data_IF_316913152450
#
_entry.id   IF_316913152450
#
_cell.length_a   1.000
_cell.length_b   1.000
_cell.length_c   1.000
_cell.angle_alpha   90.00
_cell.angle_beta   90.00
_cell.angle_gamma   90.00
#
_symmetry.space_group_name_H-M   'P 1'
#
loop_
_entity.id
_entity.type
_entity.pdbx_description
1 polymer ?
#
# COMPACT_ATOMS: atom_id res chain seq x y z
N UNK A 1 -11.57 -62.71 -55.58
CA UNK A 1 -11.30 -61.52 -56.10
C UNK A 1 -11.59 -60.64 -54.65
N UNK A 2 -10.85 -59.73 -54.20
CA UNK A 2 -9.59 -58.77 -54.99
C UNK A 2 -9.75 -57.99 -53.80
N UNK A 3 -7.96 -56.91 -54.03
CA UNK A 3 -7.56 -56.26 -53.67
C UNK A 3 -8.65 -55.28 -52.20
N UNK A 4 -7.66 -54.61 -51.44
CA UNK A 4 -6.91 -53.99 -51.17
C UNK A 4 -7.02 -52.21 -51.60
N UNK A 5 -7.42 -51.31 -50.32
CA UNK A 5 -6.78 -49.93 -50.39
C UNK A 5 -6.83 -49.28 -49.14
N UNK A 6 -6.05 -49.34 -48.54
CA UNK A 6 -5.33 -48.21 -47.36
C UNK A 6 -5.91 -46.73 -48.19
N UNK A 7 -6.69 -45.79 -47.08
CA UNK A 7 -6.47 -44.10 -47.76
C UNK A 7 -6.38 -44.06 -46.19
N UNK A 8 -4.67 -43.32 -46.14
CA UNK A 8 -4.64 -42.09 -45.45
C UNK A 8 -5.24 -41.45 -44.54
N UNK A 9 -4.65 -41.72 -43.09
CA UNK A 9 -5.22 -40.39 -42.37
C UNK A 9 -4.51 -38.72 -42.78
N UNK A 10 -4.87 -37.93 -42.92
CA UNK A 10 -4.49 -36.50 -42.92
C UNK A 10 -3.42 -36.11 -41.90
N UNK A 11 -2.49 -35.99 -41.81
CA UNK A 11 -1.74 -34.82 -41.02
C UNK A 11 -2.57 -33.65 -40.23
N UNK A 12 -2.47 -33.31 -39.33
CA UNK A 12 -3.13 -32.10 -38.77
C UNK A 12 -1.85 -31.23 -37.87
N UNK A 13 -1.66 -30.59 -39.37
CA UNK A 13 -0.24 -29.62 -39.13
C UNK A 13 -0.03 -29.15 -37.51
N UNK A 14 0.75 -28.92 -36.51
CA UNK A 14 0.38 -28.34 -35.66
C UNK A 14 0.50 -26.50 -35.38
N UNK A 15 -0.48 -26.14 -35.44
CA UNK A 15 -0.75 -24.53 -35.12
C UNK A 15 0.21 -24.14 -34.47
N UNK A 16 1.61 -23.71 -34.80
CA UNK A 16 2.46 -22.86 -34.06
C UNK A 16 1.68 -21.99 -33.85
N UNK A 17 1.35 -21.75 -31.82
CA UNK A 17 0.73 -20.40 -31.47
C UNK A 17 1.57 -19.99 -30.39
N UNK A 18 2.42 -18.77 -30.83
CA UNK A 18 3.69 -18.30 -29.62
C UNK A 18 2.82 -18.58 -28.31
N UNK A 19 3.19 -18.98 -27.10
CA UNK A 19 3.22 -19.09 -25.89
C UNK A 19 4.22 -17.46 -25.71
N UNK A 20 3.66 -16.44 -25.77
CA UNK A 20 4.18 -15.23 -25.01
C UNK A 20 3.70 -15.48 -23.62
N UNK A 21 5.23 -15.48 -23.08
CA UNK A 21 5.37 -15.32 -21.58
C UNK A 21 5.13 -14.12 -20.92
N UNK A 22 4.10 -14.39 -20.36
CA UNK A 22 3.66 -13.16 -19.68
C UNK A 22 4.64 -12.98 -18.35
N UNK A 23 5.71 -12.03 -18.68
CA UNK A 23 6.75 -11.79 -17.33
C UNK A 23 5.93 -10.78 -16.62
N UNK A 24 6.17 -10.82 -14.82
CA UNK A 24 5.17 -9.92 -14.05
C UNK A 24 6.22 -8.96 -14.44
N UNK A 25 5.42 -7.48 -14.52
CA UNK A 25 6.02 -6.21 -14.93
C UNK A 25 7.03 -5.78 -13.57
N UNK A 26 8.25 -5.95 -13.56
CA UNK A 26 8.87 -5.21 -13.19
C UNK A 26 10.31 -4.19 -13.09
N UNK A 27 9.98 -3.45 -12.02
CA UNK A 27 10.14 -1.81 -12.16
C UNK A 27 11.61 -1.97 -10.99
N UNK A 28 12.95 -1.54 -11.10
CA UNK A 28 13.95 -1.27 -10.74
C UNK A 28 13.29 0.36 -10.37
N UNK A 29 13.32 0.41 -8.93
CA UNK A 29 13.20 1.76 -8.39
C UNK A 29 14.62 2.34 -7.89
N UNK A 30 15.37 3.01 -8.42
CA UNK A 30 16.47 3.58 -7.86
C UNK A 30 16.14 5.17 -8.08
N UNK A 31 17.67 6.00 -6.65
CA UNK A 31 17.34 7.65 -6.61
C UNK A 31 18.29 8.14 -7.83
N UNK A 32 17.34 8.96 -8.75
CA UNK A 32 18.19 9.64 -9.13
C UNK A 32 19.21 10.66 -8.71
N UNK A 33 20.33 10.61 -9.32
CA UNK A 33 21.30 11.95 -9.04
C UNK A 33 21.92 12.19 -9.81
N UNK A 34 21.68 13.46 -10.06
CA UNK A 34 22.30 14.81 -10.28
C UNK A 34 23.59 15.07 -9.87
N UNK A 35 24.87 14.50 -10.33
CA UNK A 35 26.04 15.41 -9.63
C UNK A 35 27.40 14.64 -10.89
N UNK A 36 27.95 15.50 -11.41
CA UNK A 36 29.16 14.96 -12.26
C UNK A 36 30.09 15.41 -11.50
N UNK A 37 30.79 14.61 -11.05
CA UNK A 37 32.16 15.09 -10.34
C UNK A 37 33.49 13.37 -10.36
N UNK A 38 34.66 13.95 -10.61
CA UNK A 38 35.64 13.39 -10.63
C UNK A 38 35.52 11.77 -10.43
N UNK A 39 36.76 10.99 -11.10
CA UNK A 39 37.19 9.54 -11.01
C UNK A 39 37.64 9.29 -9.77
N UNK A 40 37.18 8.52 -8.60
CA UNK A 40 38.27 7.79 -7.82
C UNK A 40 38.58 6.31 -8.42
N UNK A 41 39.83 6.03 -7.68
CA UNK A 41 40.42 5.10 -7.85
C UNK A 41 39.56 3.98 -7.62
N UNK A 42 39.87 2.61 -7.97
CA UNK A 42 38.93 1.20 -8.24
C UNK A 42 38.49 0.80 -6.75
N UNK A 43 37.51 0.82 -6.17
CA UNK A 43 37.07 -0.03 -4.56
C UNK A 43 36.85 -1.53 -4.97
N UNK A 44 37.59 -1.86 -4.22
CA UNK A 44 37.27 -3.49 -3.80
C UNK A 44 36.19 -4.05 -4.32
N UNK A 45 35.72 -5.22 -4.76
CA UNK A 45 34.44 -5.92 -5.40
C UNK A 45 33.42 -5.76 -4.36
N UNK A 46 32.67 -5.08 -4.66
CA UNK A 46 31.13 -4.90 -3.79
C UNK A 46 30.41 -6.07 -4.12
N UNK A 47 30.44 -6.64 -3.06
CA UNK A 47 29.70 -8.45 -2.87
C UNK A 47 28.41 -7.09 -3.56
N UNK A 48 27.73 -8.41 -4.62
CA UNK A 48 26.29 -7.95 -5.51
C UNK A 48 24.96 -8.11 -4.43
N UNK A 49 25.10 -7.18 -3.83
CA UNK A 49 24.29 -7.36 -2.87
C UNK A 49 22.79 -7.02 -3.47
N UNK A 50 21.84 -8.55 -3.43
CA UNK A 50 20.85 -8.26 -4.51
C UNK A 50 19.80 -7.36 -3.70
N UNK A 51 19.25 -6.58 -5.21
CA UNK A 51 18.37 -5.52 -4.71
C UNK A 51 17.09 -6.38 -3.31
N UNK A 52 16.30 -5.42 -3.09
CA UNK A 52 14.77 -6.21 -2.16
C UNK A 52 14.10 -6.09 -3.02
N UNK A 53 13.05 -7.08 -2.60
CA UNK A 53 11.79 -7.34 -3.40
C UNK A 53 10.88 -7.07 -2.92
N UNK A 54 9.77 -6.76 -3.69
CA UNK A 54 8.62 -5.95 -2.92
C UNK A 54 7.55 -6.60 -3.74
N UNK A 55 6.68 -7.52 -3.71
CA UNK A 55 5.90 -8.34 -4.53
C UNK A 55 4.72 -7.83 -3.98
N UNK A 56 3.50 -7.15 -4.71
CA UNK A 56 2.38 -6.69 -4.29
C UNK A 56 1.86 -5.25 -5.46
N UNK A 57 0.82 -4.68 -4.98
CA UNK A 57 -0.07 -4.05 -6.06
C UNK A 57 0.50 -2.31 -4.86
N UNK A 58 0.96 -1.11 -5.80
CA UNK A 58 1.46 -0.06 -4.78
C UNK A 58 0.24 0.54 -4.14
N UNK A 59 -1.25 -0.10 -4.91
CA UNK A 59 -2.31 0.27 -4.27
C UNK A 59 -2.68 0.11 -2.87
N UNK A 60 -2.30 -1.21 -2.53
CA UNK A 60 -2.48 -2.05 -1.08
C UNK A 60 -2.10 -1.17 -0.09
N UNK A 61 -2.93 -1.14 1.07
CA UNK A 61 -2.10 -0.07 2.35
C UNK A 61 -0.61 -0.96 2.66
N UNK A 62 -1.01 -2.17 2.97
CA UNK A 62 0.41 -3.01 3.28
C UNK A 62 1.31 -2.65 2.42
N UNK A 63 1.48 -3.06 1.35
CA UNK A 63 2.42 -2.63 0.07
C UNK A 63 3.25 -1.26 0.00
N UNK A 64 2.17 -0.42 0.43
CA UNK A 64 2.26 1.38 0.73
C UNK A 64 3.38 1.54 1.65
N UNK A 65 3.27 0.64 2.98
CA UNK A 65 3.79 0.92 3.85
C UNK A 65 5.28 0.73 4.05
N UNK A 66 5.52 -0.35 3.34
CA UNK A 66 6.51 -1.20 3.02
C UNK A 66 7.34 -0.33 2.18
N UNK A 67 6.77 0.45 1.04
CA UNK A 67 7.48 1.13 -0.25
C UNK A 67 7.67 2.32 0.31
N UNK A 68 6.85 3.23 1.09
CA UNK A 68 7.29 4.42 1.99
C UNK A 68 8.30 4.38 3.08
N UNK A 69 8.62 2.96 3.97
CA UNK A 69 9.39 2.88 4.58
C UNK A 69 10.87 2.47 3.79
N UNK A 70 10.82 1.71 3.16
CA UNK A 70 11.96 1.57 2.05
C UNK A 70 12.69 3.14 0.94
N UNK A 71 11.49 4.03 0.78
CA UNK A 71 11.82 5.14 0.55
C UNK A 71 12.72 6.30 1.49
N UNK A 72 12.18 6.27 2.74
CA UNK A 72 12.37 6.71 3.68
C UNK A 72 14.03 5.92 4.30
N UNK A 73 14.16 4.73 4.01
CA UNK A 73 15.61 4.55 4.80
C UNK A 73 16.72 4.88 3.30
N UNK A 74 15.93 5.24 2.33
CA UNK A 74 17.09 5.25 0.27
C UNK A 74 17.23 3.59 0.26
N UNK A 75 16.82 3.06 0.44
CA UNK A 75 17.02 1.41 -0.12
C UNK A 75 16.68 1.38 -1.65
N UNK A 76 17.24 0.92 -2.29
CA UNK A 76 16.87 0.19 -3.36
C UNK A 76 16.37 -1.48 -3.66
N UNK A 77 15.19 -1.18 -3.81
CA UNK A 77 14.46 -2.84 -4.67
C UNK A 77 13.80 -2.56 -5.60
N UNK A 78 13.32 -3.51 -6.17
CA UNK A 78 12.81 -4.60 -7.13
C UNK A 78 10.90 -4.18 -6.67
N UNK A 79 10.19 -3.30 -7.08
CA UNK A 79 9.20 -3.76 -7.65
C UNK A 79 8.22 -4.79 -8.19
N UNK A 80 7.68 -5.91 -8.05
CA UNK A 80 7.12 -6.89 -8.70
C UNK A 80 5.50 -6.72 -8.11
N UNK A 81 4.99 -5.97 -9.39
CA UNK A 81 3.89 -5.79 -9.31
C UNK A 81 2.95 -6.69 -9.45
N UNK A 82 2.14 -7.17 -8.99
CA UNK A 82 0.97 -8.22 -8.77
C UNK A 82 -0.44 -7.84 -8.84
N UNK A 83 -1.04 -7.96 -10.17
CA UNK A 83 -2.28 -7.19 -10.50
C UNK A 83 -3.30 -8.20 -9.63
N UNK A 84 -4.30 -7.74 -8.88
CA UNK A 84 -5.16 -8.23 -8.26
C UNK A 84 -6.60 -8.51 -9.41
N UNK A 85 -6.19 -7.84 -10.71
CA UNK A 85 -7.12 -7.40 -11.29
C UNK A 85 -7.27 -8.76 -12.70
N UNK A 86 -6.58 -9.43 -12.44
CA UNK A 86 -6.44 -10.91 -13.78
C UNK A 86 -6.65 -12.32 -13.27
N UNK A 87 -7.65 -13.10 -13.30
CA UNK A 87 -7.98 -13.82 -12.69
C UNK A 87 -7.17 -15.44 -12.67
N UNK A 88 -6.96 -15.71 -11.51
CA UNK A 88 -6.34 -17.16 -11.47
C UNK A 88 -5.29 -17.88 -11.97
N UNK A 89 -4.50 -16.73 -12.40
CA UNK A 89 -3.32 -17.49 -12.75
C UNK A 89 -2.07 -16.83 -11.99
N UNK A 90 -2.55 -17.17 -10.70
CA UNK A 90 -1.20 -16.99 -9.63
C UNK A 90 0.00 -18.07 -10.54
N UNK A 91 0.94 -17.29 -10.42
CA UNK A 91 2.42 -18.08 -11.32
C UNK A 91 2.63 -19.04 -10.12
N UNK A 92 3.04 -20.64 -10.41
CA UNK A 92 3.22 -21.56 -9.68
C UNK A 92 4.08 -21.60 -8.97
N UNK A 93 5.11 -20.42 -8.65
CA UNK A 93 6.62 -20.53 -7.86
C UNK A 93 5.79 -18.97 -7.11
N UNK A 94 5.03 -17.89 -7.41
CA UNK A 94 4.84 -17.03 -6.12
C UNK A 94 3.34 -17.85 -5.19
N UNK A 95 2.86 -19.05 -5.58
CA UNK A 95 1.82 -20.03 -4.67
C UNK A 95 3.02 -20.94 -3.44
N UNK A 96 4.39 -20.83 -3.84
CA UNK A 96 5.04 -22.06 -2.89
C UNK A 96 5.62 -20.63 -1.89
N UNK A 97 5.68 -19.34 -2.48
CA UNK A 97 6.07 -17.86 -1.04
C UNK A 97 5.21 -17.98 -0.12
N UNK A 98 3.50 -18.30 -0.49
CA UNK A 98 2.57 -17.40 0.30
C UNK A 98 1.55 -18.58 1.01
N UNK A 99 2.07 -19.14 2.43
CA UNK A 99 1.04 -20.27 2.89
C UNK A 99 -0.57 -20.07 2.77
N UNK A 100 -0.92 -18.46 2.49
CA UNK A 100 -2.04 -17.96 2.60
C UNK A 100 -2.67 -16.60 1.96
N UNK A 101 -1.54 -16.77 0.57
CA UNK A 101 -2.20 -15.72 -0.42
C UNK A 101 -2.33 -14.63 -0.39
N UNK A 102 -1.37 -14.35 0.71
CA UNK A 102 -1.29 -12.32 1.32
C UNK A 102 -1.50 -11.67 0.07
N UNK A 103 -1.42 -10.26 0.21
CA UNK A 103 -1.58 -9.34 -0.64
C UNK A 103 -0.03 -9.02 -0.85
N UNK A 104 0.89 -8.95 -0.22
CA UNK A 104 2.25 -8.23 0.09
C UNK A 104 3.21 -9.77 0.37
N UNK A 105 4.64 -9.91 -0.37
CA UNK A 105 5.89 -10.36 -0.13
C UNK A 105 6.70 -9.95 -0.11
N UNK A 106 7.54 -9.57 0.89
CA UNK A 106 8.96 -8.78 1.14
C UNK A 106 10.06 -9.57 0.78
N UNK A 107 11.11 -9.24 0.20
CA UNK A 107 12.02 -10.62 -0.05
C UNK A 107 14.05 -9.70 0.10
N UNK A 108 14.14 -10.13 1.47
CA UNK A 108 15.79 -9.49 1.25
C UNK A 108 17.04 -10.02 1.47
N UNK A 109 17.85 -10.79 0.78
CA UNK A 109 18.28 -12.45 0.63
C UNK A 109 17.64 -13.21 0.29
N UNK A 110 17.86 -13.79 2.01
CA UNK A 110 17.25 -15.37 2.18
C UNK A 110 15.75 -15.38 2.93
N UNK A 111 15.78 -13.57 3.33
CA UNK A 111 14.71 -13.62 4.32
C UNK A 111 13.66 -13.21 3.81
N UNK A 112 12.19 -13.94 4.08
CA UNK A 112 10.95 -13.34 3.15
C UNK A 112 9.79 -13.51 4.03
N UNK A 113 9.37 -12.44 3.91
CA UNK A 113 8.30 -11.73 5.06
C UNK A 113 7.12 -11.29 4.11
N UNK A 114 6.01 -11.09 4.93
CA UNK A 114 4.59 -11.15 4.82
C UNK A 114 4.39 -10.10 5.30
N UNK A 115 3.84 -9.92 6.41
CA UNK A 115 3.58 -9.02 7.61
C UNK A 115 4.16 -7.55 7.61
N UNK A 116 3.55 -6.23 6.99
CA UNK A 116 4.09 -5.07 6.61
C UNK A 116 4.51 -4.28 7.45
N UNK A 117 4.27 -4.61 8.95
CA UNK A 117 4.98 -3.86 10.12
C UNK A 117 6.25 -4.55 10.78
N UNK A 118 6.01 -5.81 10.30
CA UNK A 118 7.22 -6.74 10.92
C UNK A 118 8.20 -6.01 9.82
N UNK A 119 7.84 -6.02 8.01
CA UNK A 119 8.47 -6.11 7.18
C UNK A 119 9.18 -4.00 7.93
N UNK A 120 7.85 -3.16 8.31
CA UNK A 120 8.79 -1.72 8.59
C UNK A 120 9.94 -2.33 9.78
N UNK A 121 9.81 -2.88 10.54
CA UNK A 121 10.94 -3.20 11.45
C UNK A 121 12.28 -3.83 11.44
N UNK A 122 11.92 -4.64 10.04
CA UNK A 122 12.85 -5.49 9.66
C UNK A 122 13.98 -4.40 8.97
N UNK A 123 13.31 -3.44 7.74
CA UNK A 123 13.60 -2.21 7.42
C UNK A 123 14.36 -1.38 8.37
N UNK A 124 13.75 -0.84 9.22
CA UNK A 124 14.42 0.17 10.45
C UNK A 124 15.39 -0.38 10.87
N UNK A 125 15.95 -1.35 11.54
CA UNK A 125 16.66 -2.21 12.03
C UNK A 125 18.07 -2.59 11.52
N UNK A 126 17.62 -3.13 10.06
CA UNK A 126 18.77 -3.71 9.11
C UNK A 126 19.21 -2.58 8.15
N UNK A 127 18.74 -1.57 7.75
CA UNK A 127 19.30 -0.16 7.20
C UNK A 127 19.09 1.08 8.28
N UNK A 128 19.36 0.86 9.46
CA UNK A 128 19.29 1.99 10.47
C UNK A 128 20.88 3.32 10.15
N UNK A 129 21.46 2.69 9.35
CA UNK A 129 22.79 3.53 9.42
C UNK A 129 22.58 4.18 7.69
N UNK A 130 21.12 3.82 7.09
CA UNK A 130 21.31 4.55 5.96
C UNK A 130 20.04 5.63 5.39
N UNK A 131 19.71 6.62 4.94
CA UNK A 131 18.26 7.21 4.93
C UNK A 131 18.28 7.78 5.99
N UNK A 132 16.70 7.76 6.31
CA UNK A 132 16.17 8.26 7.72
C UNK A 132 16.77 7.67 8.68
N UNK A 133 17.44 8.07 9.66
CA UNK A 133 18.06 7.45 10.64
C UNK A 133 16.94 6.82 11.94
N UNK A 134 15.67 8.32 12.01
CA UNK A 134 14.97 7.81 13.32
C UNK A 134 13.57 7.22 13.29
N UNK A 135 13.66 6.36 12.21
CA UNK A 135 12.00 5.78 12.29
C UNK A 135 11.86 4.94 13.17
N UNK A 136 12.89 4.04 13.81
CA UNK A 136 12.72 3.75 14.89
C UNK A 136 13.35 3.29 16.41
N UNK A 137 13.61 4.86 16.15
CA UNK A 137 14.26 5.13 17.59
C UNK A 137 15.86 4.05 17.43
N UNK A 138 16.68 5.00 18.46
CA UNK A 138 17.88 4.71 18.59
C UNK A 138 18.34 3.78 19.82
N UNK A 139 17.39 3.99 21.08
CA UNK A 139 16.67 3.06 22.57
C UNK A 139 15.54 2.87 22.47
N UNK A 140 15.69 1.93 24.01
CA UNK A 140 15.01 0.92 24.31
C UNK A 140 13.33 1.90 24.38
N UNK A 141 13.61 2.80 25.39
CA UNK A 141 12.57 3.97 26.13
C UNK A 141 11.74 4.24 24.62
N UNK A 142 12.35 4.53 23.80
CA UNK A 142 11.99 5.25 22.36
C UNK A 142 11.15 4.37 21.42
N UNK A 143 11.67 2.89 21.52
CA UNK A 143 11.23 1.95 20.69
C UNK A 143 9.92 1.80 21.07
N UNK A 144 9.73 1.53 22.76
CA UNK A 144 8.51 1.04 23.27
C UNK A 144 7.46 1.90 23.17
N UNK A 145 7.83 3.41 23.27
CA UNK A 145 7.05 4.44 22.78
C UNK A 145 6.53 4.45 21.35
N UNK A 146 7.39 4.33 20.37
CA UNK A 146 7.12 4.16 18.73
C UNK A 146 6.41 3.14 18.61
N UNK A 147 6.81 1.50 19.37
CA UNK A 147 5.42 0.25 19.34
C UNK A 147 4.15 0.90 20.06
N UNK A 148 4.33 1.24 21.15
CA UNK A 148 2.48 1.35 21.58
C UNK A 148 2.16 2.07 20.55
N UNK A 149 2.14 3.32 19.67
CA UNK A 149 1.62 4.04 19.02
C UNK A 149 1.48 3.07 17.73
N UNK A 150 2.32 2.41 17.20
CA UNK A 150 2.63 1.21 15.81
C UNK A 150 1.34 0.21 16.18
N UNK A 151 1.29 -0.11 17.83
CA UNK A 151 -0.07 -1.25 18.08
C UNK A 151 -1.44 -0.42 18.22
N UNK A 152 -1.60 1.05 18.42
CA UNK A 152 -2.66 1.65 18.30
C UNK A 152 -3.33 1.92 17.06
N UNK A 153 -2.29 2.14 16.06
CA UNK A 153 -2.52 1.87 14.53
C UNK A 153 -3.19 0.55 14.46
N UNK A 154 -2.30 -0.48 14.42
CA UNK A 154 -2.92 -1.31 14.10
C UNK A 154 -4.44 -2.35 14.95
N UNK A 155 -4.79 -1.67 15.64
CA UNK A 155 -5.71 -2.03 17.03
C UNK A 155 -7.11 -1.21 16.28
N UNK A 156 -6.69 0.41 16.20
CA UNK A 156 -7.60 1.33 16.52
C UNK A 156 -7.75 1.96 15.30
N UNK A 157 -6.57 1.81 14.35
CA UNK A 157 -6.80 3.02 13.28
C UNK A 157 -6.89 2.52 12.03
N UNK A 158 -6.36 1.18 12.01
CA UNK A 158 -6.08 0.16 10.78
C UNK A 158 -7.92 -0.36 10.04
N UNK A 159 -8.33 -1.02 10.76
CA UNK A 159 -9.67 -1.48 10.85
C UNK A 159 -10.67 -0.87 10.36
N UNK A 160 -11.02 0.49 11.41
CA UNK A 160 -12.14 1.77 11.16
C UNK A 160 -12.14 2.54 9.81
N UNK A 161 -10.60 2.92 9.52
CA UNK A 161 -9.71 3.07 8.29
C UNK A 161 -10.53 2.63 7.31
N UNK A 162 -10.25 1.29 6.83
CA UNK A 162 -9.91 0.37 6.17
C UNK A 162 -11.52 -0.37 5.97
N UNK A 163 -12.50 0.28 6.77
CA UNK A 163 -13.81 -0.54 6.33
C UNK A 163 -14.37 0.89 6.24
N UNK A 164 -13.92 2.14 6.43
CA UNK A 164 -14.43 3.22 5.73
C UNK A 164 -13.66 3.30 4.47
N UNK A 165 -12.69 3.24 4.07
CA UNK A 165 -12.03 3.44 2.33
C UNK A 165 -13.04 2.49 1.73
N UNK A 166 -13.24 1.17 2.29
CA UNK A 166 -13.96 0.29 1.36
C UNK A 166 -15.12 0.88 0.82
N UNK A 167 -16.31 0.71 2.12
CA UNK A 167 -17.48 1.44 2.19
C UNK A 167 -17.93 2.73 1.44
N UNK A 168 -16.50 3.73 1.00
CA UNK A 168 -16.39 4.71 -0.02
C UNK A 168 -16.07 4.11 -1.20
N UNK A 169 -15.87 3.34 -1.52
CA UNK A 169 -15.46 2.58 -2.93
C UNK A 169 -17.06 2.21 -3.56
N UNK A 170 -17.95 1.82 -2.49
CA UNK A 170 -19.46 1.74 -3.12
C UNK A 170 -20.34 2.21 -3.06
N UNK A 171 -20.32 3.33 -2.20
CA UNK A 171 -21.13 4.19 -1.50
C UNK A 171 -20.83 5.54 -2.96
N UNK A 172 -22.13 6.43 -3.35
CA UNK A 172 -22.18 7.18 -4.72
C UNK A 172 -21.48 8.44 -4.65
N UNK A 173 -21.10 8.80 -5.00
CA UNK A 173 -19.43 9.93 -5.06
C UNK A 173 -19.91 11.25 -4.38
N UNK A 174 -20.97 11.54 -4.70
CA UNK A 174 -21.88 12.59 -4.55
C UNK A 174 -22.72 12.48 -3.19
N UNK A 175 -22.39 11.80 -2.31
CA UNK A 175 -23.16 11.62 -1.34
C UNK A 175 -22.80 12.25 -0.26
N UNK A 176 -23.56 13.28 0.67
CA UNK A 176 -22.65 13.82 1.79
C UNK A 176 -22.77 12.79 2.66
N UNK A 177 -21.74 12.33 3.83
CA UNK A 177 -21.17 12.04 4.78
C UNK A 177 -20.78 12.73 5.91
N UNK A 178 -20.77 13.62 5.91
CA UNK A 178 -20.56 14.68 6.93
C UNK A 178 -21.01 14.76 8.33
N UNK A 179 -21.93 13.56 9.00
CA UNK A 179 -22.47 13.43 10.27
C UNK A 179 -23.28 14.15 10.75
N UNK A 180 -24.30 15.47 9.52
CA UNK A 180 -25.54 16.13 10.38
C UNK A 180 -26.15 15.43 9.55
N UNK A 181 -26.59 13.76 10.28
CA UNK A 181 -27.57 13.07 9.95
C UNK A 181 -28.06 12.12 8.91
N UNK A 182 -28.00 11.22 8.86
CA UNK A 182 -28.05 10.17 7.44
C UNK A 182 -29.99 10.85 7.25
N UNK A 183 -29.62 12.09 6.59
CA UNK A 183 -30.83 12.38 5.50
C UNK A 183 -30.99 11.07 4.59
N UNK A 184 -31.94 10.04 4.79
CA UNK A 184 -32.17 8.57 4.34
C UNK A 184 -31.41 8.65 2.65
N UNK A 185 -30.86 7.51 2.21
CA UNK A 185 -30.77 7.25 0.95
C UNK A 185 -31.63 8.34 0.09
N UNK A 186 -30.90 8.95 -0.96
CA UNK A 186 -31.31 10.33 -1.58
C UNK A 186 -32.34 9.61 -1.95
N UNK A 187 -33.71 10.56 -2.34
CA UNK A 187 -34.68 9.96 -3.15
C UNK A 187 -34.55 9.17 -4.61
N UNK A 188 -33.23 9.69 -5.00
CA UNK A 188 -32.76 9.15 -6.77
C UNK A 188 -32.39 7.52 -6.69
N UNK A 189 -32.60 6.80 -5.18
CA UNK A 189 -32.09 5.57 -5.01
C UNK A 189 -33.56 4.38 -5.24
N UNK A 190 -34.66 5.12 -5.32
CA UNK A 190 -35.80 4.33 -5.52
C UNK A 190 -35.74 3.60 -7.14
N UNK A 191 -34.82 4.01 -8.06
CA UNK A 191 -34.43 3.56 -9.33
C UNK A 191 -33.19 2.31 -9.14
N UNK A 192 -32.47 1.95 -7.91
CA UNK A 192 -32.08 1.06 -7.77
C UNK A 192 -32.48 -0.05 -7.74
N UNK A 193 -31.81 -1.18 -8.44
CA UNK A 193 -31.76 -2.72 -8.12
C UNK A 193 -32.02 -3.11 -6.42
N UNK A 194 -32.83 -4.03 -5.77
CA UNK A 194 -32.68 -4.32 -4.87
C UNK A 194 -31.18 -4.52 -3.98
N UNK A 195 -30.81 -5.21 -4.42
CA UNK A 195 -28.99 -6.13 -4.37
C UNK A 195 -28.70 -4.74 -3.73
N UNK A 196 -28.13 -3.93 -5.24
CA UNK A 196 -27.16 -2.73 -5.10
C UNK A 196 -27.96 -2.11 -3.57
N UNK A 197 -29.26 -1.49 -3.78
CA UNK A 197 -29.55 -0.87 -2.67
C UNK A 197 -29.28 -0.96 -1.03
N UNK A 198 -29.24 -2.78 -1.33
CA UNK A 198 -29.35 -3.27 0.56
C UNK A 198 -27.80 -2.98 0.46
N UNK A 199 -26.26 -3.48 -0.89
CA UNK A 199 -24.96 -3.17 -0.42
C UNK A 199 -25.31 -1.47 0.33
N UNK A 200 -25.28 -0.62 -0.64
CA UNK A 200 -25.03 0.51 -0.27
C UNK A 200 -25.68 0.77 1.35
N UNK A 201 -27.01 0.45 1.78
CA UNK A 201 -27.17 0.84 2.94
C UNK A 201 -26.44 0.38 3.98
N UNK A 202 -25.84 -1.61 3.66
CA UNK A 202 -24.92 -1.96 4.49
C UNK A 202 -23.34 -1.09 4.66
N UNK A 203 -23.18 -0.42 3.57
CA UNK A 203 -21.43 0.04 3.56
C UNK A 203 -22.01 1.65 4.26
N UNK A 204 -22.88 1.95 4.35
CA UNK A 204 -23.76 3.47 4.85
C UNK A 204 -23.26 3.11 6.60
N UNK A 205 -23.74 1.62 6.90
CA UNK A 205 -24.06 1.65 8.52
C UNK A 205 -22.29 1.24 8.92
N UNK A 206 -21.49 0.44 8.02
CA UNK A 206 -20.49 0.33 8.34
C UNK A 206 -19.41 1.62 8.09
N UNK A 207 -19.74 2.60 7.28
CA UNK A 207 -19.29 3.50 7.04
C UNK A 207 -19.60 4.45 8.54
N UNK A 208 -20.50 4.78 9.06
CA UNK A 208 -21.05 5.25 9.91
C UNK A 208 -20.50 4.70 11.01
N UNK A 209 -20.76 3.73 11.31
CA UNK A 209 -19.69 2.90 12.61
C UNK A 209 -18.50 3.13 12.54
N UNK A 210 -17.81 2.70 11.68
CA UNK A 210 -16.21 3.32 11.56
C UNK A 210 -15.88 4.54 11.88
N UNK A 211 -16.56 5.61 11.09
CA UNK A 211 -16.30 6.86 11.24
C UNK A 211 -16.64 7.23 12.87
N UNK A 212 -17.28 6.82 14.14
CA UNK A 212 -17.32 7.05 15.01
C UNK A 212 -16.26 6.73 15.82
N UNK A 213 -15.47 5.36 15.36
CA UNK A 213 -14.65 4.53 16.34
C UNK A 213 -13.54 5.49 15.73
N UNK A 214 -13.20 5.56 14.69
CA UNK A 214 -11.98 6.73 13.92
C UNK A 214 -12.05 7.93 14.49
N UNK A 215 -13.55 8.49 14.91
CA UNK A 215 -13.58 9.83 15.56
C UNK A 215 -13.14 10.12 16.66
N UNK A 216 -13.51 8.90 17.70
CA UNK A 216 -12.95 8.90 19.33
C UNK A 216 -11.59 8.80 19.22
N UNK A 217 -10.45 7.79 18.03
CA UNK A 217 -9.56 7.54 18.35
C UNK A 217 -8.73 9.12 17.93
N UNK A 218 -8.97 9.76 16.78
CA UNK A 218 -8.71 10.84 15.97
C UNK A 218 -8.58 11.98 17.02
N UNK A 219 -9.82 11.90 18.18
CA UNK A 219 -9.62 13.18 19.55
C UNK A 219 -8.45 12.38 20.00
N UNK A 220 -7.95 11.54 20.15
CA UNK A 220 -7.08 11.16 21.27
C UNK A 220 -5.63 11.50 20.66
N UNK A 221 -6.02 11.21 19.49
CA UNK A 221 -4.31 11.96 18.33
C UNK A 221 -4.47 13.33 18.60
N UNK A 222 -5.72 14.37 18.48
CA UNK A 222 -5.45 15.95 18.63
C UNK A 222 -5.39 16.12 20.32
N UNK A 223 -5.43 15.96 21.00
CA UNK A 223 -4.55 16.03 22.35
C UNK A 223 -2.94 15.97 22.63
N UNK A 224 -2.98 14.53 21.70
CA UNK A 224 -1.36 14.24 21.68
C UNK A 224 -0.55 14.75 21.08
N UNK A 225 -0.86 15.17 19.29
CA UNK A 225 -0.21 16.14 19.31
C UNK A 225 -0.43 17.27 19.38
N UNK A 226 -1.10 18.05 20.38
CA UNK A 226 -1.23 19.38 21.07
C UNK A 226 0.20 19.44 21.71
N UNK A 227 0.82 18.58 22.05
CA UNK A 227 2.11 18.21 23.24
C UNK A 227 3.21 18.05 22.52
N UNK A 228 3.28 16.80 21.27
CA UNK A 228 4.17 16.97 20.46
C UNK A 228 3.92 17.06 18.68
N UNK A 229 4.65 16.86 18.09
CA UNK A 229 5.16 17.23 16.55
C UNK A 229 4.52 15.84 16.11
N UNK A 230 4.41 14.63 16.28
CA UNK A 230 4.64 13.24 15.87
C UNK A 230 4.14 12.47 16.91
N UNK A 231 3.34 11.33 16.76
CA UNK A 231 2.87 10.48 17.75
C UNK A 231 3.43 9.65 18.72
N UNK A 232 4.79 9.37 18.66
CA UNK A 232 5.95 9.15 18.96
C UNK A 232 6.63 9.80 19.94
N UNK A 233 6.54 10.95 19.90
CA UNK A 233 7.27 12.66 20.27
C UNK A 233 7.45 13.41 18.74
N UNK A 234 8.48 13.82 19.28
CA UNK A 234 9.25 15.08 18.87
C UNK A 234 9.69 14.81 17.40
N UNK A 235 9.71 13.41 16.70
CA UNK A 235 10.19 12.71 15.70
C UNK A 235 9.04 12.12 14.65
N UNK A 236 9.63 12.41 13.66
CA UNK A 236 8.80 11.02 12.31
C UNK A 236 9.38 10.15 12.74
N UNK A 237 8.49 8.89 12.75
CA UNK A 237 9.03 7.80 13.07
C UNK A 237 7.61 6.40 12.30
N UNK A 238 7.95 5.33 12.37
CA UNK A 238 7.05 3.86 11.90
C UNK A 238 6.03 4.41 12.06
N UNK A 239 6.14 4.85 13.20
CA UNK A 239 4.47 5.34 14.36
C UNK A 239 3.33 6.01 13.46
N UNK A 240 3.81 6.99 12.79
CA UNK A 240 3.13 7.91 11.75
C UNK A 240 3.37 7.29 10.31
N UNK A 241 4.06 6.68 10.22
CA UNK A 241 4.28 6.14 8.06
C UNK A 241 3.77 5.13 8.46
N UNK A 242 2.73 4.53 9.70
CA UNK A 242 2.15 3.41 9.50
C UNK A 242 0.67 3.88 9.12
N UNK A 243 0.21 5.20 9.44
CA UNK A 243 -1.36 5.78 8.77
C UNK A 243 -1.01 6.29 7.85
N UNK A 244 0.19 6.31 6.42
CA UNK A 244 -0.29 7.16 5.60
C UNK A 244 -1.08 6.92 4.47
N UNK A 245 -1.21 4.96 4.46
CA UNK A 245 -1.87 5.08 2.87
C UNK A 245 -3.53 5.06 3.49
N UNK A 246 -3.99 4.79 4.42
CA UNK A 246 -5.40 5.15 4.92
C UNK A 246 -6.15 6.65 5.39
N UNK A 247 -5.15 7.15 5.51
CA UNK A 247 -5.35 8.11 6.04
C UNK A 247 -5.10 9.28 4.60
N UNK A 248 -4.29 8.93 4.03
CA UNK A 248 -4.12 9.40 2.37
C UNK A 248 -5.57 9.18 1.47
N UNK A 249 -6.18 8.05 1.80
CA UNK A 249 -7.50 8.12 1.11
C UNK A 249 -8.61 8.72 1.84
N UNK A 250 -9.00 8.52 3.17
CA UNK A 250 -9.38 9.02 3.81
C UNK A 250 -9.57 10.89 3.61
N UNK A 251 -8.26 11.57 3.56
CA UNK A 251 -8.33 13.16 3.37
C UNK A 251 -8.64 13.45 2.04
N UNK A 252 -8.34 12.84 1.46
CA UNK A 252 -8.50 12.79 -0.31
C UNK A 252 -9.91 12.80 -0.77
N UNK A 253 -10.73 12.23 0.04
CA UNK A 253 -12.07 11.81 -0.22
C UNK A 253 -13.09 13.13 0.09
N UNK A 254 -13.43 13.88 -0.19
CA UNK A 254 -14.26 15.09 0.45
C UNK A 254 -15.26 14.45 1.41
N UNK A 255 -15.96 13.65 1.09
CA UNK A 255 -16.82 12.82 1.89
C UNK A 255 -16.64 12.40 3.18
N UNK A 256 -14.90 11.96 3.53
CA UNK A 256 -14.21 11.47 4.73
C UNK A 256 -13.05 12.86 5.21
N UNK A 257 -13.08 13.72 4.49
CA UNK A 257 -11.83 14.41 4.43
C UNK A 257 -12.28 15.69 6.00
N UNK A 258 -13.27 15.40 6.42
CA UNK A 258 -13.44 16.51 7.28
C UNK A 258 -13.05 15.98 8.45
N UNK A 259 -12.81 14.48 8.70
CA UNK A 259 -12.75 14.00 10.11
C UNK A 259 -11.32 14.27 10.34
N UNK A 260 -10.27 14.85 9.92
CA UNK A 260 -9.15 15.04 9.67
C UNK A 260 -8.75 16.84 9.92
N UNK A 261 -9.75 17.66 9.28
CA UNK A 261 -9.49 18.62 8.86
C UNK A 261 -10.22 19.73 10.37
N UNK A 262 -11.31 18.77 10.61
CA UNK A 262 -11.90 19.24 11.73
C UNK A 262 -10.91 19.50 12.85
N UNK A 263 -9.69 18.99 12.85
CA UNK A 263 -9.03 18.58 14.39
C UNK A 263 -7.32 18.93 13.77
N UNK A 264 -7.73 20.62 14.42
CA UNK A 264 -6.43 21.57 14.20
C UNK A 264 -4.71 20.81 14.26
N UNK A 265 -4.45 19.93 15.35
CA UNK A 265 -3.37 19.08 15.24
C UNK A 265 -3.18 17.94 14.53
N UNK A 266 -4.05 17.24 14.29
CA UNK A 266 -4.20 16.30 13.03
C UNK A 266 -4.27 16.67 11.96
N UNK A 267 -4.79 17.57 11.70
CA UNK A 267 -4.81 18.31 10.76
C UNK A 267 -3.42 18.94 10.06
N UNK A 268 -2.71 19.67 10.87
CA UNK A 268 -1.07 19.82 10.84
C UNK A 268 -0.33 18.93 10.67
N UNK A 269 -0.38 17.99 11.74
CA UNK A 269 -0.04 16.40 11.60
C UNK A 269 0.14 16.42 10.05
N UNK A 270 -1.03 15.62 9.62
CA UNK A 270 -0.96 15.15 8.52
C UNK A 270 -1.13 15.81 7.00
N UNK A 271 -0.86 16.93 7.29
CA UNK A 271 -0.26 18.05 5.93
C UNK A 271 1.44 18.03 6.52
N UNK A 272 1.87 17.49 7.76
CA UNK A 272 3.75 17.29 7.60
C UNK A 272 3.84 16.34 7.04
N UNK A 273 3.06 14.91 7.49
CA UNK A 273 3.73 13.76 6.69
C UNK A 273 3.28 13.19 5.38
N UNK A 274 1.87 13.75 5.01
CA UNK A 274 1.85 13.31 3.91
C UNK A 274 2.61 13.98 2.69
N UNK A 275 3.17 15.02 3.26
CA UNK A 275 4.21 15.76 1.78
C UNK A 275 5.78 15.24 2.08
N UNK A 276 5.86 14.60 2.76
CA UNK A 276 7.31 13.56 2.67
C UNK A 276 7.04 12.91 1.48
N UNK A 277 8.87 12.95 0.76
CA UNK A 277 9.16 12.94 -0.47
C UNK A 277 8.86 11.27 -1.06
N UNK A 278 9.15 10.93 0.42
CA UNK A 278 9.15 8.97 0.49
C UNK A 278 7.55 8.85 -0.16
N UNK A 279 6.49 9.48 0.78
CA UNK A 279 4.91 9.41 0.60
C UNK A 279 5.10 9.75 -0.75
N UNK A 280 5.13 10.80 -1.23
CA UNK A 280 4.91 11.52 -2.49
C UNK A 280 5.14 10.41 -4.25
N UNK A 281 6.63 9.67 -3.68
CA UNK A 281 6.92 9.05 -4.67
C UNK A 281 6.45 7.49 -4.85
N UNK A 282 5.32 7.02 -3.11
CA UNK A 282 4.37 5.80 -3.43
C UNK A 282 3.48 6.38 -3.78
N UNK A 283 2.88 7.84 -4.05
CA UNK A 283 1.68 8.31 -4.89
C UNK A 283 2.25 8.35 -6.50
N UNK A 284 3.13 8.11 -6.75
CA UNK A 284 3.16 8.67 -7.80
C UNK A 284 2.84 6.87 -8.65
N UNK A 285 3.83 5.67 -7.68
CA UNK A 285 3.60 4.27 -8.12
C UNK A 285 2.35 3.97 -8.00
N UNK A 286 1.28 4.46 -7.37
CA UNK A 286 0.44 4.29 -7.26
C UNK A 286 -0.53 4.76 -8.53
N UNK A 287 -0.44 5.70 -9.25
CA UNK A 287 -1.03 6.40 -10.54
C UNK A 287 -0.77 4.97 -11.79
N UNK A 288 -1.54 4.84 -12.46
CA UNK A 288 -1.70 3.60 -13.75
C UNK A 288 -1.05 4.61 -14.35
N UNK A 289 0.17 3.32 -15.33
CA UNK A 289 1.34 3.40 -16.17
C UNK A 289 0.91 4.67 -17.31
N UNK A 290 0.87 5.60 -16.96
CA UNK A 290 0.31 6.41 -18.70
C UNK A 290 0.60 5.50 -19.77
N UNK A 291 -0.52 5.12 -20.79
CA UNK A 291 -0.19 4.77 -21.91
C UNK A 291 1.03 5.41 -22.44
N UNK A 292 1.89 6.40 -22.69
CA UNK A 292 2.76 6.98 -22.86
C UNK A 292 4.41 6.23 -22.47
N UNK A 293 4.49 5.94 -21.09
CA UNK A 293 5.46 5.32 -20.71
C UNK A 293 6.33 4.57 -21.59
N UNK A 294 7.21 4.19 -21.94
CA UNK A 294 8.31 3.36 -23.26
C UNK A 294 8.71 2.87 -21.51
N UNK A 295 8.81 1.42 -21.90
CA UNK A 295 9.08 0.01 -21.50
C UNK A 295 10.88 0.33 -20.68
#
# INVERSE_FOLDING_TARGET
MDRGQHRSKPEATPLNQRFASLCPLSLSVRKGSKALAAADPPAAPRESKMPVKVFGSPTSAEVARVLACLFEKDVEFQLIRVDSFRGTKRLPQYLKLQPHGEALTFEDGNVTLVESRKILRHIADKYKNQGYRDLFGPGALERASIEQWLQTEAQSFDVPSADMVYSLAYLPPDMQLDGRGVGGLPAATGTMNPAHRQKVEEMLQLFEKSRRQLGKLLDIYEQRLGEEAFLAGGKFTLADLSHLPNADRLAGDPRSARLMESRRNVSKWWDTVSRRDSWVRVKELQRPPSAEAPF
#
